data_IF_391855917067
#
_entry.id   IF_391855917067
#
_cell.length_a   1.000
_cell.length_b   1.000
_cell.length_c   1.000
_cell.angle_alpha   90.00
_cell.angle_beta   90.00
_cell.angle_gamma   90.00
#
_symmetry.space_group_name_H-M   'P 1'
#
loop_
_entity.id
_entity.type
_entity.pdbx_description
1 polymer ?
#
# COMPACT_ATOMS: atom_id res chain seq x y z
N UNK A 1 -8.50 -11.78 -10.83
CA UNK A 1 -7.83 -12.60 -9.67
C UNK A 1 -6.42 -11.57 -8.65
N UNK A 2 -6.16 -12.13 -7.75
CA UNK A 2 -5.50 -11.19 -6.53
C UNK A 2 -4.10 -11.51 -7.52
N UNK A 3 -3.66 -12.41 -7.86
CA UNK A 3 -2.60 -13.21 -8.67
C UNK A 3 -2.17 -12.23 -9.75
N UNK A 4 -3.52 -12.46 -10.79
CA UNK A 4 -3.38 -11.69 -11.76
C UNK A 4 -2.84 -10.36 -11.67
N UNK A 5 -4.11 -10.08 -10.78
CA UNK A 5 -3.41 -7.99 -10.36
C UNK A 5 -2.19 -7.47 -10.18
N UNK A 6 -1.53 -8.70 -9.41
CA UNK A 6 -0.39 -8.23 -9.19
C UNK A 6 0.68 -8.66 -10.69
N UNK A 7 0.55 -9.35 -11.16
CA UNK A 7 1.49 -10.06 -12.57
C UNK A 7 1.14 -9.07 -13.45
N UNK A 8 -0.46 -8.13 -13.41
CA UNK A 8 -0.33 -6.43 -14.40
C UNK A 8 0.72 -5.78 -13.87
N UNK A 9 1.99 -5.83 -13.39
CA UNK A 9 2.47 -4.74 -13.28
C UNK A 9 2.10 -3.58 -12.94
N UNK A 10 0.46 -2.95 -12.88
CA UNK A 10 0.01 -2.02 -12.85
C UNK A 10 0.24 -0.92 -11.58
N UNK A 11 0.49 0.64 -11.69
CA UNK A 11 1.12 1.32 -10.45
C UNK A 11 -0.75 1.82 -9.79
N UNK A 12 -1.37 0.88 -10.37
CA UNK A 12 -2.82 1.42 -10.13
C UNK A 12 -3.45 0.27 -9.78
N UNK A 13 -2.70 -0.68 -9.66
CA UNK A 13 -3.18 -1.85 -9.15
C UNK A 13 -3.81 -1.85 -7.68
N UNK A 14 -5.36 -2.50 -7.32
CA UNK A 14 -6.16 -1.86 -5.99
C UNK A 14 -5.73 -3.06 -4.80
N UNK A 15 -5.05 -4.26 -5.64
CA UNK A 15 -5.02 -5.14 -4.04
C UNK A 15 -3.46 -5.28 -3.77
N UNK A 16 -2.36 -4.73 -4.75
CA UNK A 16 -1.20 -4.40 -4.27
C UNK A 16 -0.92 -3.87 -3.10
N UNK A 17 -1.29 -2.73 -3.20
CA UNK A 17 -0.70 -1.61 -1.82
C UNK A 17 -0.85 -2.64 -0.27
N UNK A 18 -2.29 -3.23 -0.67
CA UNK A 18 -2.77 -3.70 0.60
C UNK A 18 -2.15 -4.94 0.85
N UNK A 19 -1.30 -6.20 -0.32
CA UNK A 19 -0.66 -7.21 0.03
C UNK A 19 0.52 -7.02 0.83
N UNK A 20 0.97 -5.58 0.24
CA UNK A 20 2.14 -5.33 0.28
C UNK A 20 2.07 -4.75 1.95
N UNK A 21 1.21 -4.04 2.22
CA UNK A 21 1.22 -3.48 3.74
C UNK A 21 0.80 -4.26 4.52
N UNK A 22 -0.16 -5.27 4.24
CA UNK A 22 -0.16 -6.73 5.11
C UNK A 22 1.35 -7.76 5.56
N UNK A 23 2.24 -7.06 4.37
CA UNK A 23 3.50 -8.13 4.50
C UNK A 23 3.31 -9.46 4.06
N UNK A 24 2.72 -9.23 2.85
CA UNK A 24 2.37 -10.75 1.90
C UNK A 24 3.37 -11.22 0.79
N UNK A 25 3.35 -12.31 1.07
CA UNK A 25 4.69 -12.94 0.03
C UNK A 25 3.79 -13.79 -0.51
N UNK A 26 4.64 -13.91 -1.82
CA UNK A 26 4.30 -15.12 -2.75
C UNK A 26 4.64 -16.19 -3.15
N UNK A 27 4.47 -17.63 -3.18
CA UNK A 27 4.88 -18.72 -3.27
C UNK A 27 5.41 -18.48 -5.13
N UNK A 28 6.36 -18.69 -5.88
CA UNK A 28 6.87 -18.73 -7.22
C UNK A 28 7.19 -20.44 -7.44
N UNK A 29 6.94 -20.70 -8.83
CA UNK A 29 7.54 -22.36 -8.88
C UNK A 29 7.79 -22.13 -9.89
N UNK A 30 9.49 -22.38 -10.43
CA UNK A 30 9.60 -22.78 -11.87
C UNK A 30 10.13 -23.88 -12.16
N UNK A 31 11.30 -24.42 -13.04
CA UNK A 31 11.57 -25.61 -13.60
C UNK A 31 13.01 -25.86 -12.40
N UNK A 32 13.41 -25.09 -11.74
CA UNK A 32 14.52 -24.85 -10.96
C UNK A 32 14.09 -25.07 -9.20
N UNK A 33 12.45 -25.52 -9.08
CA UNK A 33 11.85 -25.61 -7.88
C UNK A 33 10.79 -24.57 -7.38
N UNK A 34 10.88 -24.11 -5.99
CA UNK A 34 9.45 -23.05 -5.45
C UNK A 34 10.36 -22.12 -4.57
N UNK A 35 10.86 -20.78 -4.85
CA UNK A 35 11.02 -19.80 -4.30
C UNK A 35 9.71 -18.92 -3.19
N UNK A 36 9.88 -18.16 -1.76
CA UNK A 36 8.93 -17.41 -1.79
C UNK A 36 9.80 -16.16 -1.95
N UNK A 37 8.70 -14.75 -2.71
CA UNK A 37 8.92 -13.29 -2.80
C UNK A 37 8.48 -12.62 -2.22
N UNK A 38 8.77 -11.50 -1.45
CA UNK A 38 7.93 -10.49 -0.93
C UNK A 38 6.97 -9.87 -2.52
N UNK A 39 5.54 -9.54 -1.59
CA UNK A 39 5.10 -8.73 -3.12
C UNK A 39 5.40 -7.54 -3.26
N UNK A 40 5.78 -6.66 -2.78
CA UNK A 40 6.33 -5.53 -2.96
C UNK A 40 7.64 -5.64 -3.83
N UNK A 41 8.46 -7.52 -4.11
CA UNK A 41 9.48 -7.10 -4.68
C UNK A 41 9.13 -7.63 -6.48
N UNK A 42 7.63 -8.07 -6.43
CA UNK A 42 6.77 -8.72 -7.32
C UNK A 42 7.06 -7.06 -8.75
N UNK A 43 6.53 -6.05 -8.69
CA UNK A 43 6.35 -5.19 -9.14
C UNK A 43 7.90 -4.13 -9.79
N UNK A 44 8.00 -4.18 -10.78
CA UNK A 44 9.44 -3.48 -11.32
C UNK A 44 8.94 -2.09 -11.73
N UNK A 45 8.34 -1.84 -12.44
CA UNK A 45 7.95 -0.74 -13.26
C UNK A 45 6.84 -0.74 -13.91
N UNK A 46 6.24 0.03 -14.77
CA UNK A 46 4.75 0.01 -15.23
C UNK A 46 4.60 -1.28 -15.98
N UNK A 47 3.73 -2.12 -16.11
CA UNK A 47 3.47 -3.78 -16.72
C UNK A 47 4.71 -4.76 -16.62
N UNK A 48 5.44 -4.29 -15.84
CA UNK A 48 6.69 -5.10 -15.36
C UNK A 48 6.90 -5.62 -14.43
N UNK A 49 7.24 -7.22 -14.43
CA UNK A 49 7.48 -7.82 -12.58
C UNK A 49 9.27 -8.58 -13.23
N UNK A 50 9.77 -8.67 -11.78
CA UNK A 50 10.73 -9.40 -11.86
C UNK A 50 10.60 -10.98 -12.04
N UNK A 51 9.52 -11.59 -12.16
CA UNK A 51 9.07 -12.81 -12.78
C UNK A 51 9.98 -13.33 -13.69
N UNK A 52 10.97 -14.20 -13.71
CA UNK A 52 11.99 -15.18 -14.69
C UNK A 52 10.53 -15.49 -15.55
N UNK A 53 10.60 -16.13 -16.96
CA UNK A 53 10.45 -16.63 -17.94
C UNK A 53 10.38 -18.32 -17.49
N UNK A 54 8.95 -18.99 -17.61
CA UNK A 54 8.80 -20.12 -17.00
C UNK A 54 8.55 -20.24 -15.28
N UNK A 55 9.04 -18.66 -14.79
CA UNK A 55 8.27 -18.47 -12.95
C UNK A 55 6.54 -18.09 -12.96
N UNK A 56 6.42 -18.89 -11.91
CA UNK A 56 4.65 -19.32 -11.66
C UNK A 56 3.92 -18.63 -10.42
N UNK A 57 3.43 -17.67 -10.09
CA UNK A 57 3.04 -17.64 -8.89
C UNK A 57 1.72 -18.49 -8.47
N UNK A 58 2.30 -19.55 -7.58
CA UNK A 58 0.81 -20.19 -7.37
C UNK A 58 0.15 -19.76 -6.11
N UNK A 59 0.71 -19.09 -4.76
CA UNK A 59 -0.04 -18.95 -3.63
C UNK A 59 0.78 -17.24 -3.78
N UNK A 60 -0.29 -16.63 -2.76
CA UNK A 60 0.00 -15.13 -1.61
C UNK A 60 -0.06 -15.76 -0.63
N UNK A 61 0.76 -15.74 0.40
CA UNK A 61 0.92 -15.68 1.97
C UNK A 61 0.81 -14.94 2.72
N UNK A 62 -0.27 -14.49 3.67
CA UNK A 62 -0.94 -13.36 4.27
C UNK A 62 0.03 -14.10 5.62
N UNK A 63 0.88 -12.94 6.31
CA UNK A 63 1.15 -13.49 7.72
C UNK A 63 -0.13 -13.09 8.97
N UNK A 64 0.12 -14.38 10.00
CA UNK A 64 -0.80 -14.32 10.98
C UNK A 64 -0.85 -12.63 10.92
N UNK A 65 -2.28 -11.99 11.46
CA UNK A 65 -2.59 -10.46 12.38
C UNK A 65 -2.16 -11.23 13.42
N UNK A 66 -1.14 -9.84 14.54
CA UNK A 66 -1.25 -9.44 15.76
C UNK A 66 -2.51 -9.02 16.46
N UNK A 67 -2.67 -9.63 17.67
CA UNK A 67 -4.21 -8.89 18.51
C UNK A 67 -4.20 -7.19 18.58
N UNK A 68 -3.13 -6.25 18.29
CA UNK A 68 -3.41 -5.42 18.05
C UNK A 68 -2.70 -4.30 17.06
N UNK A 69 -2.95 -5.27 16.06
CA UNK A 69 -2.45 -4.87 14.58
C UNK A 69 -3.78 -4.51 13.43
N UNK A 70 -4.26 -3.36 12.89
CA UNK A 70 -4.76 -2.95 12.17
C UNK A 70 -4.39 -2.40 10.75
N UNK A 71 -5.01 -2.62 9.82
CA UNK A 71 -4.86 -2.12 8.13
C UNK A 71 -5.78 -1.47 7.52
N UNK A 72 -5.78 -0.46 6.61
CA UNK A 72 -7.01 -0.56 6.02
C UNK A 72 -6.12 -0.07 4.79
N UNK A 73 -6.94 -0.14 3.50
CA UNK A 73 -6.50 0.23 1.95
C UNK A 73 -7.69 1.06 1.56
N UNK A 74 -7.59 2.57 1.40
CA UNK A 74 -8.46 3.44 0.77
C UNK A 74 -7.81 3.84 -1.00
N UNK A 75 -8.73 3.81 -1.90
CA UNK A 75 -8.46 4.80 -3.21
C UNK A 75 -9.54 5.86 -3.29
N UNK A 76 -8.93 6.38 -3.89
CA UNK A 76 -9.65 7.66 -4.66
C UNK A 76 -9.86 7.05 -6.09
N UNK A 77 -11.41 6.97 -6.85
CA UNK A 77 -11.32 6.98 -7.88
C UNK A 77 -12.98 8.09 -8.36
N UNK A 78 -12.77 8.40 -9.70
CA UNK A 78 -13.80 9.11 -10.25
C UNK A 78 -15.36 8.77 -10.30
N UNK A 79 -15.23 7.33 -10.64
CA UNK A 79 -16.63 6.97 -10.35
C UNK A 79 -16.78 5.55 -9.01
N UNK A 80 -17.87 5.15 -9.38
CA UNK A 80 -18.45 3.89 -8.07
C UNK A 80 -17.37 2.76 -8.68
N UNK A 81 -17.70 2.31 -10.22
CA UNK A 81 -17.55 1.08 -10.22
C UNK A 81 -16.70 1.12 -11.70
N UNK A 82 -16.00 0.24 -11.84
CA UNK A 82 -14.64 -0.08 -12.92
C UNK A 82 -14.07 1.24 -13.47
N UNK A 83 -13.07 1.50 -12.27
CA UNK A 83 -12.19 2.50 -12.82
C UNK A 83 -10.89 2.28 -11.91
N UNK A 84 -10.00 2.67 -12.63
CA UNK A 84 -8.53 3.19 -12.09
C UNK A 84 -8.55 3.69 -11.11
N UNK A 85 -7.67 3.24 -10.15
CA UNK A 85 -7.45 4.22 -9.05
C UNK A 85 -6.48 5.61 -9.63
N UNK A 86 -6.85 6.71 -8.72
CA UNK A 86 -6.34 7.94 -9.09
C UNK A 86 -4.92 7.92 -8.65
N UNK A 87 -5.49 7.39 -7.06
CA UNK A 87 -4.50 7.47 -6.07
C UNK A 87 -4.86 6.29 -5.40
N UNK A 88 -4.40 6.02 -4.34
CA UNK A 88 -4.58 4.69 -3.13
C UNK A 88 -3.99 4.37 -2.60
N UNK A 89 -3.68 4.23 -0.85
CA UNK A 89 -2.95 4.66 0.47
C UNK A 89 -3.37 3.21 1.07
N UNK A 90 -2.31 2.40 1.08
CA UNK A 90 -2.34 0.91 1.90
C UNK A 90 -1.56 1.42 3.58
N UNK A 91 -2.16 1.23 4.56
CA UNK A 91 -1.40 1.40 5.80
C UNK A 91 -1.21 -0.09 7.18
N UNK A 92 -0.61 -0.61 7.47
CA UNK A 92 -0.40 -1.07 8.42
C UNK A 92 -0.10 -0.99 9.64
N UNK A 93 -0.75 -0.92 10.55
CA UNK A 93 -0.14 -0.24 12.27
C UNK A 93 -0.02 -1.60 13.27
N UNK A 94 0.68 -1.28 14.03
CA UNK A 94 0.77 -2.19 15.39
C UNK A 94 0.54 -1.25 16.39
N UNK A 95 -0.30 -1.56 17.42
CA UNK A 95 0.02 -0.82 18.47
C UNK A 95 0.61 -1.41 19.70
N UNK A 96 1.45 -0.58 20.39
CA UNK A 96 1.82 -1.11 22.25
C UNK A 96 1.80 -0.23 22.95
N UNK A 97 0.57 -0.34 24.32
CA UNK A 97 -0.65 0.65 25.19
C UNK A 97 -0.64 1.51 24.23
N UNK A 98 -1.12 1.60 23.02
CA UNK A 98 -1.78 2.65 22.27
C UNK A 98 -0.62 3.46 21.50
N UNK A 99 0.06 3.41 21.42
CA UNK A 99 1.61 3.72 20.62
C UNK A 99 1.55 3.08 19.46
N UNK A 100 2.15 3.72 18.75
CA UNK A 100 2.13 2.86 17.02
C UNK A 100 3.76 2.21 17.11
N UNK A 101 3.87 1.14 17.19
CA UNK A 101 5.01 0.00 17.63
C UNK A 101 5.68 0.26 16.15
N UNK A 102 4.45 -0.34 15.26
CA UNK A 102 5.41 -0.66 13.59
C UNK A 102 4.13 0.14 13.12
N UNK A 103 4.58 0.45 12.18
CA UNK A 103 3.84 0.98 10.58
C UNK A 103 4.54 0.68 9.27
N UNK A 104 3.78 0.16 8.10
CA UNK A 104 3.88 -0.37 6.73
C UNK A 104 3.10 0.99 5.93
N UNK A 105 3.28 1.62 5.22
CA UNK A 105 2.86 2.36 4.05
C UNK A 105 2.90 2.22 3.10
N UNK A 106 1.76 2.53 2.06
CA UNK A 106 2.06 1.55 0.92
C UNK A 106 1.35 2.60 0.11
N UNK A 107 2.23 3.29 -0.97
CA UNK A 107 0.95 4.62 -1.76
C UNK A 107 0.92 3.59 -3.16
N UNK A 108 -0.18 3.97 -3.65
CA UNK A 108 -0.64 3.12 -5.01
C UNK A 108 -0.78 4.32 -6.27
N UNK A 109 -0.78 4.21 -7.50
CA UNK A 109 -1.29 5.08 -8.67
C UNK A 109 -0.47 6.59 -8.38
N UNK A 110 0.34 6.26 -7.64
CA UNK A 110 1.34 7.46 -7.47
C UNK A 110 2.59 7.79 -7.83
N UNK A 111 3.24 6.94 -8.60
CA UNK A 111 4.54 6.35 -9.18
C UNK A 111 4.32 5.52 -10.07
N UNK A 112 5.67 5.25 -10.62
CA UNK A 112 5.70 4.21 -12.00
C UNK A 112 5.40 3.02 -11.45
N UNK A 113 5.34 2.55 -10.33
CA UNK A 113 4.88 1.07 -9.49
C UNK A 113 4.37 1.62 -7.76
N UNK A 114 3.92 0.84 -7.89
CA UNK A 114 3.52 0.84 -6.26
C UNK A 114 4.50 0.99 -5.44
N UNK A 115 4.72 2.25 -4.23
CA UNK A 115 5.57 3.13 -3.66
C UNK A 115 5.42 2.56 -2.10
N UNK A 116 6.51 2.05 -1.32
CA UNK A 116 6.81 1.87 0.16
C UNK A 116 7.81 3.04 0.94
N UNK A 117 6.59 3.56 1.15
CA UNK A 117 6.70 5.14 1.69
C UNK A 117 7.07 4.83 3.20
N UNK A 118 8.39 4.51 3.18
CA UNK A 118 9.22 4.25 4.15
C UNK A 118 9.20 5.82 4.94
N UNK A 119 9.37 6.77 4.71
CA UNK A 119 9.67 7.97 5.49
C UNK A 119 8.72 8.78 6.37
N UNK A 120 7.10 7.97 5.29
CA UNK A 120 5.88 8.60 6.00
C UNK A 120 5.69 7.10 6.84
N UNK A 121 5.94 6.02 7.25
CA UNK A 121 5.84 5.34 8.22
C UNK A 121 6.44 5.58 9.41
N UNK A 122 7.39 5.96 9.29
CA UNK A 122 9.15 6.04 10.41
C UNK A 122 8.13 8.02 10.98
N UNK A 123 7.50 8.57 10.52
CA UNK A 123 6.65 9.86 11.46
C UNK A 123 6.11 9.54 12.15
N UNK A 124 5.46 7.91 12.20
CA UNK A 124 3.77 7.65 12.56
C UNK A 124 4.44 6.85 14.13
N UNK A 125 5.78 6.41 13.92
CA UNK A 125 6.47 5.69 15.27
C UNK A 125 7.07 6.28 16.37
N UNK A 126 6.65 6.00 17.67
CA UNK A 126 6.40 6.37 18.86
C UNK A 126 5.46 7.25 19.42
N UNK A 127 4.37 7.49 18.53
CA UNK A 127 3.46 8.44 18.55
C UNK A 127 2.06 7.67 18.88
N UNK A 128 1.13 8.36 19.34
CA UNK A 128 -0.23 8.06 19.49
C UNK A 128 -1.09 9.31 18.17
N UNK A 129 -1.85 8.25 17.06
CA UNK A 129 -2.56 9.13 16.31
C UNK A 129 -3.02 10.32 16.19
N UNK A 130 -2.78 11.77 16.61
CA UNK A 130 -3.41 12.77 16.75
C UNK A 130 -3.53 13.60 15.43
N UNK A 131 -4.40 14.65 15.55
CA UNK A 131 -4.42 15.12 13.78
C UNK A 131 -3.11 16.19 13.60
N UNK A 132 -2.27 16.74 14.66
CA UNK A 132 -0.54 17.25 14.29
C UNK A 132 -0.22 15.65 13.43
N UNK A 133 -0.03 14.72 13.97
CA UNK A 133 0.74 13.35 13.42
C UNK A 133 0.05 13.01 12.14
N UNK A 134 -1.41 13.16 11.98
CA UNK A 134 -2.01 12.99 10.61
C UNK A 134 -1.21 14.35 9.93
N UNK A 135 -1.83 15.54 9.78
CA UNK A 135 -1.02 16.33 9.29
C UNK A 135 0.65 16.25 8.88
N UNK A 136 1.20 15.20 9.54
CA UNK A 136 2.82 15.56 8.92
C UNK A 136 2.82 14.20 7.94
N UNK A 137 1.98 13.32 8.60
CA UNK A 137 2.02 12.08 8.22
C UNK A 137 1.31 12.01 6.12
N UNK A 138 0.29 13.21 6.30
CA UNK A 138 -0.36 13.13 4.98
C UNK A 138 0.66 14.34 4.32
N UNK A 139 1.56 15.33 4.58
CA UNK A 139 2.68 16.12 4.09
C UNK A 139 3.75 15.31 3.62
N UNK A 140 4.06 14.05 4.09
CA UNK A 140 5.01 13.21 3.82
C UNK A 140 4.63 12.63 2.69
N UNK A 141 3.29 11.89 2.99
CA UNK A 141 2.84 10.89 1.65
C UNK A 141 2.99 12.01 0.18
N UNK A 142 2.37 12.94 0.24
CA UNK A 142 2.21 14.22 -0.92
C UNK A 142 3.73 14.69 -1.51
N UNK A 143 4.57 14.47 -0.27
CA UNK A 143 5.92 14.71 -0.91
C UNK A 143 6.87 13.98 -1.86
N UNK A 144 6.26 12.39 -1.45
CA UNK A 144 6.99 11.25 -1.77
C UNK A 144 6.36 10.55 -3.00
N UNK A 145 5.00 11.53 -3.11
CA UNK A 145 4.44 10.90 -4.40
C UNK A 145 4.86 11.91 -5.68
N UNK A 146 5.29 10.72 -6.64
CA UNK A 146 5.57 10.91 -8.10
C UNK A 146 4.88 11.02 -9.63
N UNK A 147 3.28 11.69 -9.02
CA UNK A 147 2.35 10.67 -10.16
C UNK A 147 2.74 11.60 -11.45
N UNK A 148 1.81 11.26 -12.13
CA UNK A 148 1.54 11.55 -13.73
C UNK A 148 0.54 12.42 -14.07
N UNK A 149 0.27 13.50 -14.52
CA UNK A 149 -0.82 14.44 -15.14
C UNK A 149 -1.37 12.84 -16.13
N UNK A 150 -2.59 12.96 -16.36
CA UNK A 150 -3.62 12.34 -16.75
C UNK A 150 -4.91 12.46 -17.34
N UNK A 151 -5.94 12.15 -18.21
CA UNK A 151 -7.50 12.69 -18.22
C UNK A 151 -7.84 12.21 -16.78
N UNK A 152 -7.92 11.60 -15.83
CA UNK A 152 -7.88 11.28 -14.37
C UNK A 152 -7.87 12.52 -13.31
N UNK A 153 -6.68 13.36 -13.58
CA UNK A 153 -5.96 14.02 -12.67
C UNK A 153 -4.76 14.34 -12.50
N UNK A 154 -4.68 15.93 -12.52
CA UNK A 154 -3.17 16.59 -12.73
C UNK A 154 -2.35 16.08 -11.66
N UNK A 155 -0.92 16.28 -11.97
CA UNK A 155 0.09 15.54 -10.59
C UNK A 155 -0.50 16.35 -9.46
N UNK A 156 -0.82 18.23 -9.57
CA UNK A 156 -0.92 18.72 -7.92
C UNK A 156 -2.50 17.94 -7.30
N UNK A 157 -3.27 17.80 -8.30
CA UNK A 157 -4.22 17.20 -8.04
C UNK A 157 -3.88 15.79 -6.90
N UNK A 158 -3.40 14.56 -7.50
CA UNK A 158 -3.26 13.56 -6.82
C UNK A 158 -2.37 13.64 -5.85
N UNK A 159 -1.01 14.61 -5.92
CA UNK A 159 -0.33 15.21 -4.61
C UNK A 159 -1.32 15.77 -3.45
N UNK A 160 -2.22 15.94 -3.45
CA UNK A 160 -3.32 16.84 -2.63
C UNK A 160 -4.30 15.89 -2.14
N UNK A 161 -4.76 14.72 -2.70
CA UNK A 161 -5.60 14.08 -2.63
C UNK A 161 -4.88 12.91 -2.23
N UNK A 162 -3.67 11.94 -2.19
CA UNK A 162 -2.75 11.27 -1.83
C UNK A 162 -2.53 11.50 -0.27
N UNK A 163 -2.31 12.47 0.11
CA UNK A 163 -2.32 13.03 1.60
C UNK A 163 -3.94 12.91 2.45
N UNK A 164 -5.11 13.28 1.87
CA UNK A 164 -6.15 13.24 2.53
C UNK A 164 -6.84 11.28 2.68
N UNK A 165 -6.17 10.84 1.62
CA UNK A 165 -6.60 9.23 1.34
C UNK A 165 -5.71 8.81 2.45
N UNK A 166 -4.23 9.33 2.59
CA UNK A 166 -3.31 8.47 3.38
C UNK A 166 -3.42 8.69 5.29
N UNK A 167 -3.85 10.12 5.26
CA UNK A 167 -4.70 10.46 6.49
C UNK A 167 -6.17 9.26 7.26
N UNK A 168 -7.17 8.94 6.23
CA UNK A 168 -7.96 8.19 6.60
C UNK A 168 -7.77 6.76 6.72
N UNK A 169 -7.12 6.59 5.88
CA UNK A 169 -6.26 5.06 5.79
C UNK A 169 -5.77 4.62 7.25
N UNK A 170 -4.71 5.24 7.62
CA UNK A 170 -3.94 5.42 9.10
C UNK A 170 -5.15 5.48 9.73
N UNK A 171 -6.01 6.87 9.78
CA UNK A 171 -7.26 6.58 10.87
C UNK A 171 -8.05 5.70 11.02
N UNK A 172 -8.32 4.73 9.93
CA UNK A 172 -9.14 3.44 10.07
C UNK A 172 -8.01 2.32 10.47
N UNK A 173 -7.07 2.28 10.40
CA UNK A 173 -5.74 1.30 10.29
C UNK A 173 -5.91 1.63 11.86
N UNK A 174 -5.53 2.80 12.58
CA UNK A 174 -5.46 3.00 14.07
C UNK A 174 -6.88 2.30 14.98
N UNK A 175 -7.79 2.89 14.57
CA UNK A 175 -8.86 2.16 14.58
C UNK A 175 -9.52 0.98 14.87
N UNK A 176 -8.87 0.35 13.94
CA UNK A 176 -9.10 -1.20 13.92
C UNK A 176 -7.94 -2.01 14.82
N UNK A 177 -6.54 -1.37 14.96
CA UNK A 177 -5.75 -2.06 15.95
C UNK A 177 -5.65 -1.39 17.45
N UNK A 178 -6.70 -0.83 17.37
CA UNK A 178 -7.25 -0.73 19.00
C UNK A 178 -8.80 -1.02 19.43
N UNK A 179 -9.02 -1.75 18.37
CA UNK A 179 -10.17 -2.86 18.39
C UNK A 179 -11.62 -2.07 18.62
N UNK A 180 -11.65 -0.59 18.01
CA UNK A 180 -12.62 -0.04 17.27
C UNK A 180 -13.12 -0.46 16.03
N UNK A 181 -14.31 -0.93 15.86
CA UNK A 181 -15.15 -1.62 14.54
C UNK A 181 -16.11 -0.42 14.53
#
# INVERSE_FOLDING_TARGET
TLVGNLCNGSPAADSVPGMIAAGATVSVVSSSGTAEIRVEDIPVGPGLTNLGTGEIITAVNLPKRNKHEGDAYLRFIPRTEMDIAVVGCAVNLSLANGVISSAKVVLGAVGPKVEVATPAAECLLGEKLDENILSIFSDKCSELAKPISDKRGSEEFRKEVIGVIAKRAAKKAYDSALGNK
#
